data_IF_860103376442
#
_entry.id   IF_860103376442
#
_cell.length_a   1.000
_cell.length_b   1.000
_cell.length_c   1.000
_cell.angle_alpha   90.00
_cell.angle_beta   90.00
_cell.angle_gamma   90.00
#
_symmetry.space_group_name_H-M   'P 1'
#
loop_
_entity.id
_entity.type
_entity.pdbx_description
1 polymer ?
#
# COMPACT_ATOMS: atom_id res chain seq x y z
N UNK A 1 -18.31 -0.98 -3.67
CA UNK A 1 -17.19 -1.79 -2.92
C UNK A 1 -15.44 -2.27 -3.05
N UNK A 2 -14.99 -1.89 -2.13
CA UNK A 2 -13.43 -2.53 -2.55
C UNK A 2 -13.44 -4.06 -2.25
N UNK A 3 -13.03 -5.09 -3.12
CA UNK A 3 -12.96 -6.60 -2.46
C UNK A 3 -11.73 -6.85 -1.97
N UNK A 4 -10.38 -6.53 -2.97
CA UNK A 4 -9.23 -6.47 -2.31
C UNK A 4 -7.96 -5.48 -3.34
N UNK A 5 -6.90 -5.07 -3.03
CA UNK A 5 -6.08 -4.40 -3.96
C UNK A 5 -4.29 -4.91 -2.99
N UNK A 6 -3.56 -5.22 -4.49
CA UNK A 6 -2.49 -5.80 -4.52
C UNK A 6 -1.64 -5.36 -5.66
N UNK A 7 0.02 -5.23 -5.10
CA UNK A 7 0.96 -5.10 -6.18
C UNK A 7 1.17 -6.44 -6.84
N UNK A 8 1.68 -6.60 -8.59
CA UNK A 8 2.28 -8.20 -8.19
C UNK A 8 3.50 -8.19 -7.78
N UNK A 9 3.75 -9.35 -7.72
CA UNK A 9 5.17 -9.60 -6.88
C UNK A 9 6.23 -9.45 -8.59
N UNK A 10 7.11 -8.94 -7.09
CA UNK A 10 8.52 -8.93 -8.15
C UNK A 10 8.58 -7.22 -8.98
N UNK A 11 8.03 -6.28 -8.65
CA UNK A 11 8.64 -5.14 -9.20
C UNK A 11 9.77 -4.74 -8.95
N UNK A 12 10.63 -4.69 -9.99
CA UNK A 12 11.82 -4.38 -9.77
C UNK A 12 12.61 -3.06 -9.10
N UNK A 13 13.31 -2.45 -8.64
CA UNK A 13 13.54 -0.95 -8.17
C UNK A 13 13.65 -0.40 -9.58
N UNK A 14 13.53 -0.91 -10.52
CA UNK A 14 13.54 -0.09 -11.74
C UNK A 14 12.20 -0.23 -12.54
N UNK A 15 11.33 -0.76 -12.15
CA UNK A 15 10.07 -0.89 -12.53
C UNK A 15 8.79 0.49 -11.39
N UNK A 16 8.33 1.05 -12.66
CA UNK A 16 7.29 1.79 -11.78
C UNK A 16 6.34 0.96 -11.22
N UNK A 17 5.96 1.36 -9.94
CA UNK A 17 5.16 0.42 -9.35
C UNK A 17 3.43 0.51 -10.05
N UNK A 18 2.76 -0.35 -10.28
CA UNK A 18 1.61 -0.73 -10.70
C UNK A 18 0.59 -1.11 -9.80
N UNK A 19 -0.81 -0.56 -9.69
CA UNK A 19 -1.81 -1.68 -8.19
C UNK A 19 -2.63 -1.92 -9.43
N UNK A 20 -3.37 -2.97 -8.83
CA UNK A 20 -4.47 -3.76 -9.25
C UNK A 20 -5.63 -3.47 -8.06
N UNK A 21 -6.52 -2.92 -8.44
CA UNK A 21 -7.58 -2.45 -7.50
C UNK A 21 -9.44 -3.34 -8.10
N UNK A 22 -9.87 -4.22 -7.55
CA UNK A 22 -10.66 -5.02 -7.57
C UNK A 22 -11.80 -4.59 -6.44
N UNK A 23 -12.86 -4.54 -7.44
CA UNK A 23 -14.02 -3.44 -6.79
C UNK A 23 -15.73 -4.34 -7.30
N UNK A 24 -16.45 -4.34 -6.57
CA UNK A 24 -18.15 -4.73 -7.29
C UNK A 24 -18.36 -3.76 -6.58
N UNK A 25 -19.28 -3.79 -8.13
CA UNK A 25 -20.90 -2.42 -8.46
C UNK A 25 -21.64 -3.10 -7.01
N UNK A 26 -22.80 -2.45 -7.57
CA UNK A 26 -23.93 -2.72 -6.37
C UNK A 26 -25.03 -4.28 -7.21
N UNK A 27 -24.82 -4.31 -8.19
CA UNK A 27 -24.95 -5.59 -8.88
C UNK A 27 -24.41 -7.04 -8.45
N UNK A 28 -23.61 -6.71 -8.05
CA UNK A 28 -22.35 -7.69 -7.51
C UNK A 28 -21.03 -7.84 -8.63
N UNK A 29 -21.27 -7.25 -9.57
CA UNK A 29 -20.32 -7.56 -10.88
C UNK A 29 -19.03 -7.35 -10.17
N UNK A 30 -17.75 -7.75 -10.40
CA UNK A 30 -16.48 -7.74 -10.07
C UNK A 30 -15.90 -6.89 -11.58
N UNK A 31 -15.24 -5.58 -11.19
CA UNK A 31 -14.07 -5.21 -11.66
C UNK A 31 -12.78 -4.86 -11.60
N UNK A 32 -12.30 -5.12 -12.26
CA UNK A 32 -10.54 -4.79 -11.89
C UNK A 32 -10.03 -3.34 -12.71
N UNK A 33 -9.64 -2.60 -12.19
CA UNK A 33 -8.46 -1.18 -12.47
C UNK A 33 -7.29 -1.33 -12.22
N UNK A 34 -6.30 -1.66 -13.13
CA UNK A 34 -4.94 -1.46 -13.32
C UNK A 34 -4.51 0.14 -12.50
N UNK A 35 -3.96 0.36 -11.96
CA UNK A 35 -3.25 2.29 -11.87
C UNK A 35 -1.95 1.87 -11.21
N UNK A 36 -1.43 2.66 -13.16
CA UNK A 36 -0.62 2.98 -13.16
C UNK A 36 0.18 4.28 -13.67
N UNK A 37 1.53 3.89 -13.82
CA UNK A 37 1.96 5.61 -14.21
C UNK A 37 1.76 6.50 -15.43
N UNK A 38 1.19 5.83 -16.22
CA UNK A 38 0.50 6.11 -17.29
C UNK A 38 -1.36 6.85 -17.15
N UNK A 39 -1.41 6.50 -16.22
CA UNK A 39 -3.03 6.36 -16.08
C UNK A 39 -3.24 7.71 -14.79
N UNK A 40 -4.33 8.86 -15.68
CA UNK A 40 -4.43 9.91 -15.16
C UNK A 40 -4.26 10.15 -13.38
N UNK A 41 -4.90 8.94 -12.41
CA UNK A 41 -4.87 8.88 -11.19
C UNK A 41 -3.86 7.90 -10.75
N UNK A 42 -2.52 7.82 -11.22
CA UNK A 42 -1.11 7.27 -10.82
C UNK A 42 -0.66 8.45 -9.65
N UNK A 43 -0.87 7.96 -8.85
CA UNK A 43 0.00 8.52 -8.11
C UNK A 43 1.26 8.27 -7.07
N UNK A 44 2.01 9.27 -7.20
CA UNK A 44 3.69 8.69 -6.91
C UNK A 44 3.70 8.83 -5.70
N UNK A 45 4.51 7.29 -5.01
CA UNK A 45 4.78 7.25 -3.39
C UNK A 45 5.69 8.47 -3.32
N UNK A 46 4.91 9.02 -1.82
CA UNK A 46 5.32 10.17 -1.34
C UNK A 46 5.48 10.72 0.21
N UNK A 47 5.98 11.02 0.41
CA UNK A 47 5.91 11.55 2.04
C UNK A 47 6.46 13.21 2.09
N UNK A 48 5.87 14.18 4.02
CA UNK A 48 6.29 14.96 3.77
C UNK A 48 7.45 15.46 4.43
N UNK A 49 8.11 16.17 4.00
CA UNK A 49 8.99 16.60 5.14
C UNK A 49 9.24 18.61 5.55
N UNK A 50 10.03 18.75 6.58
CA UNK A 50 9.89 19.85 7.06
C UNK A 50 10.06 21.24 5.63
N UNK A 51 8.81 22.29 5.69
CA UNK A 51 9.79 23.07 5.25
C UNK A 51 10.90 23.87 5.30
N UNK A 52 11.75 23.75 6.45
CA UNK A 52 13.28 24.27 6.81
C UNK A 52 14.00 22.91 6.66
N UNK A 53 13.71 21.97 5.93
CA UNK A 53 15.29 21.53 5.91
C UNK A 53 15.93 22.07 4.92
N UNK A 54 17.33 21.34 5.46
CA UNK A 54 18.51 21.85 4.79
C UNK A 54 18.97 21.10 3.49
N UNK A 55 19.11 22.29 2.93
CA UNK A 55 19.58 22.59 0.94
C UNK A 55 20.67 21.14 0.86
N UNK A 56 21.30 20.85 1.87
CA UNK A 56 22.85 19.86 1.77
C UNK A 56 22.19 18.50 2.02
N UNK A 57 20.94 18.71 3.08
CA UNK A 57 20.24 17.07 3.16
C UNK A 57 19.24 16.63 1.63
N UNK A 58 18.68 18.09 1.50
CA UNK A 58 18.24 17.61 -0.02
C UNK A 58 19.04 16.97 -1.21
N UNK A 59 19.90 17.64 -1.48
CA UNK A 59 20.86 17.51 -2.26
C UNK A 59 21.47 16.28 -1.89
N UNK A 60 21.93 15.64 -1.08
CA UNK A 60 22.72 14.65 -0.22
C UNK A 60 21.23 13.31 -1.02
N UNK A 61 20.25 13.42 -0.70
CA UNK A 61 18.98 13.08 -0.69
C UNK A 61 18.78 12.33 -2.59
N UNK A 62 18.60 13.71 -3.07
CA UNK A 62 18.58 13.32 -4.17
C UNK A 62 19.68 13.02 -5.10
N UNK A 63 21.39 13.64 -4.91
CA UNK A 63 21.74 12.35 -5.35
C UNK A 63 22.01 10.51 -5.36
N UNK A 64 21.49 10.21 -4.06
CA UNK A 64 21.62 8.93 -3.36
C UNK A 64 19.97 8.13 -3.90
N UNK A 65 18.70 8.87 -4.04
CA UNK A 65 17.83 8.16 -4.35
C UNK A 65 17.39 8.84 -5.84
N UNK A 66 16.87 7.96 -6.35
CA UNK A 66 16.31 8.10 -8.04
C UNK A 66 14.99 8.98 -7.98
N UNK A 67 14.85 9.37 -8.42
CA UNK A 67 13.25 10.13 -8.87
C UNK A 67 12.50 10.90 -7.72
N UNK A 68 13.51 11.56 -6.68
CA UNK A 68 13.07 12.41 -5.85
C UNK A 68 13.03 13.68 -6.50
N UNK A 69 11.52 14.06 -6.23
CA UNK A 69 10.96 15.76 -6.62
C UNK A 69 10.52 16.04 -5.31
N UNK A 70 10.55 17.31 -5.02
CA UNK A 70 10.00 18.27 -4.03
C UNK A 70 9.36 19.35 -5.00
N UNK A 71 8.08 19.19 -4.23
CA UNK A 71 6.55 19.50 -4.45
C UNK A 71 6.62 20.81 -3.47
N UNK A 72 7.04 22.09 -4.09
CA UNK A 72 7.28 23.73 -3.30
C UNK A 72 5.89 24.23 -2.85
N UNK A 73 4.47 23.57 -3.73
CA UNK A 73 3.46 23.67 -4.07
C UNK A 73 2.09 23.19 -3.26
N UNK A 74 3.06 21.91 -2.91
CA UNK A 74 1.95 21.21 -2.04
C UNK A 74 2.18 21.82 -0.28
N UNK A 75 1.21 22.05 0.40
CA UNK A 75 1.85 22.18 1.44
C UNK A 75 1.11 21.57 2.37
N UNK A 76 1.29 21.20 3.60
CA UNK A 76 0.44 20.48 4.76
C UNK A 76 0.84 20.97 6.64
N UNK A 77 0.19 20.27 7.22
CA UNK A 77 0.91 20.59 8.90
C UNK A 77 0.54 19.76 9.38
N UNK A 78 1.89 18.95 10.13
CA UNK A 78 2.12 18.22 10.44
C UNK A 78 1.46 18.06 12.41
N UNK A 79 0.70 16.98 12.41
CA UNK A 79 0.17 17.06 14.02
C UNK A 79 0.82 17.31 14.66
N UNK A 80 2.17 17.48 15.03
CA UNK A 80 2.89 18.61 15.93
C UNK A 80 3.14 20.03 15.69
N UNK A 81 2.52 20.89 14.76
CA UNK A 81 2.01 22.29 13.88
C UNK A 81 3.13 22.46 13.02
N UNK A 82 3.99 21.65 12.73
CA UNK A 82 5.01 21.34 11.77
C UNK A 82 4.58 21.89 10.07
N UNK A 83 5.10 22.84 9.42
CA UNK A 83 5.28 23.30 8.02
C UNK A 83 5.47 22.09 7.37
N UNK A 84 5.25 21.63 6.45
CA UNK A 84 5.65 20.58 5.60
C UNK A 84 5.80 20.71 4.19
N UNK A 85 5.89 20.54 3.40
CA UNK A 85 6.00 19.95 1.47
C UNK A 85 6.08 19.02 1.56
N UNK A 86 5.80 18.49 0.04
CA UNK A 86 5.48 16.91 -0.26
C UNK A 86 7.10 16.44 -0.78
N UNK A 87 7.02 15.29 -1.10
CA UNK A 87 8.66 14.99 -1.48
C UNK A 87 8.74 13.77 -2.20
N UNK A 88 7.95 13.36 -3.66
CA UNK A 88 7.86 11.97 -3.76
C UNK A 88 9.49 11.22 -4.61
N UNK A 89 8.77 10.44 -5.12
CA UNK A 89 9.88 9.37 -5.25
C UNK A 89 9.42 8.47 -6.37
N UNK A 90 10.02 7.68 -7.49
CA UNK A 90 9.67 6.53 -8.14
C UNK A 90 9.23 5.46 -7.70
N UNK A 91 9.84 4.77 -6.48
CA UNK A 91 9.67 3.69 -6.18
C UNK A 91 9.17 3.88 -4.67
N UNK A 92 8.51 2.88 -4.25
CA UNK A 92 7.86 2.55 -2.81
C UNK A 92 9.37 2.68 -1.43
N UNK A 93 9.80 1.52 -2.11
CA UNK A 93 10.87 1.09 -1.21
C UNK A 93 12.00 2.21 -0.93
N UNK A 94 11.92 3.58 -1.82
CA UNK A 94 12.79 4.72 -1.47
C UNK A 94 12.47 5.58 -0.21
N UNK A 95 11.11 5.48 -0.07
CA UNK A 95 10.72 6.41 0.60
C UNK A 95 11.08 5.21 2.54
N UNK A 96 11.30 4.03 2.32
CA UNK A 96 12.33 3.73 3.88
C UNK A 96 13.22 4.04 4.13
N UNK A 97 14.60 4.34 2.50
CA UNK A 97 15.80 5.12 2.82
C UNK A 97 15.39 6.38 2.90
N UNK A 98 14.36 7.11 2.50
CA UNK A 98 14.56 8.49 2.91
C UNK A 98 14.32 8.79 4.60
N UNK A 99 13.64 7.96 4.74
CA UNK A 99 13.18 8.07 6.41
C UNK A 99 14.47 7.65 7.17
N UNK A 100 15.31 6.83 6.97
CA UNK A 100 16.72 6.81 7.15
C UNK A 100 17.94 7.80 7.48
N UNK A 101 17.60 8.90 6.22
CA UNK A 101 18.50 9.99 5.51
C UNK A 101 17.98 11.41 6.46
N UNK A 102 16.84 11.55 6.42
CA UNK A 102 15.93 12.66 6.93
C UNK A 102 15.27 12.66 7.80
N UNK A 103 14.40 13.55 8.64
CA UNK A 103 12.79 13.48 9.23
C UNK A 103 12.24 13.26 7.93
N UNK A 104 11.17 12.65 8.13
CA UNK A 104 9.78 12.52 7.39
C UNK A 104 8.66 12.61 7.84
N UNK A 105 7.50 12.79 7.50
CA UNK A 105 6.67 11.99 7.82
C UNK A 105 5.34 11.58 7.01
N UNK A 106 4.75 10.73 7.42
CA UNK A 106 3.97 9.59 6.80
C UNK A 106 4.70 8.65 5.27
N UNK A 107 6.23 8.88 5.65
CA UNK A 107 6.83 7.75 4.70
C UNK A 107 7.10 6.22 5.33
N UNK A 108 5.77 6.13 6.71
CA UNK A 108 5.48 4.42 6.58
C UNK A 108 4.24 4.11 6.22
N UNK A 109 3.71 5.34 5.66
CA UNK A 109 2.02 4.72 5.13
C UNK A 109 2.44 4.03 4.10
N UNK A 110 1.90 2.72 3.98
CA UNK A 110 2.11 2.11 2.72
C UNK A 110 1.51 2.83 1.49
N UNK A 111 1.85 2.38 0.29
CA UNK A 111 1.40 2.93 -1.03
C UNK A 111 0.77 2.73 -1.28
N UNK A 112 0.34 1.51 -1.64
CA UNK A 112 -1.31 1.63 -1.47
C UNK A 112 -2.24 2.15 -0.69
N UNK A 113 -1.76 2.29 0.57
CA UNK A 113 -3.41 3.36 1.39
C UNK A 113 -3.02 4.62 0.60
N UNK A 114 -1.86 5.27 0.30
CA UNK A 114 -1.44 6.68 -0.64
C UNK A 114 -2.43 6.53 -1.31
N UNK A 115 -2.25 5.88 -2.77
CA UNK A 115 -2.83 5.60 -3.73
C UNK A 115 -4.77 5.23 -3.11
N UNK A 116 -5.26 4.76 -2.63
CA UNK A 116 -6.31 4.50 -1.94
C UNK A 116 -7.46 5.81 -1.78
N UNK A 117 -6.42 6.81 -0.71
CA UNK A 117 -6.80 7.87 -0.08
C UNK A 117 -6.71 9.24 -1.26
N UNK A 118 -6.32 8.79 -2.10
CA UNK A 118 -6.19 9.98 -3.12
C UNK A 118 -7.54 9.39 -4.08
N UNK A 119 -7.81 8.44 -4.49
CA UNK A 119 -8.72 8.12 -5.17
C UNK A 119 -9.91 8.03 -4.67
N UNK A 120 -10.25 8.21 -3.26
CA UNK A 120 -11.24 8.25 -1.85
C UNK A 120 -10.39 9.25 -1.02
N UNK A 121 -11.41 10.63 -1.50
CA UNK A 121 -10.35 11.66 -0.44
C UNK A 121 -11.60 12.02 0.93
N UNK A 122 -12.90 11.51 0.52
CA UNK A 122 -13.63 11.38 1.52
C UNK A 122 -13.95 10.65 2.37
N UNK A 123 -13.88 9.37 2.16
CA UNK A 123 -14.65 8.19 2.50
C UNK A 123 -13.92 7.18 2.04
N UNK A 124 -12.73 6.02 2.28
CA UNK A 124 -12.16 4.82 1.59
C UNK A 124 -13.82 4.06 1.33
N UNK A 125 -14.39 3.27 0.26
CA UNK A 125 -15.31 2.72 0.48
C UNK A 125 -15.31 1.28 1.15
N UNK A 126 -16.18 1.37 2.06
CA UNK A 126 -16.19 -0.50 2.95
C UNK A 126 -15.74 -1.43 2.17
N UNK A 127 -14.43 -1.70 2.80
CA UNK A 127 -13.74 -3.27 2.82
C UNK A 127 -13.90 -4.24 3.29
N UNK A 128 -14.51 -5.28 2.33
CA UNK A 128 -15.44 -6.39 3.07
C UNK A 128 -14.43 -7.33 2.64
N UNK A 129 -13.18 -7.80 2.96
CA UNK A 129 -12.36 -8.82 1.76
C UNK A 129 -13.14 -9.87 2.20
N UNK A 130 -13.16 -11.23 1.48
CA UNK A 130 -13.57 -12.87 1.84
C UNK A 130 -12.22 -13.23 2.23
N UNK A 131 -12.07 -13.40 3.46
CA UNK A 131 -10.87 -14.19 4.22
C UNK A 131 -11.13 -15.83 4.76
N UNK A 132 -10.03 -16.30 4.28
CA UNK A 132 -10.26 -17.80 4.29
C UNK A 132 -9.04 -17.88 5.60
N UNK A 133 -9.80 -18.19 6.51
CA UNK A 133 -8.92 -18.96 7.94
C UNK A 133 -8.83 -20.53 7.52
N UNK A 134 -7.63 -20.98 7.58
CA UNK A 134 -7.87 -22.29 7.70
C UNK A 134 -6.61 -22.73 8.72
N UNK A 135 -7.11 -23.92 9.49
CA UNK A 135 -6.42 -24.69 10.39
C UNK A 135 -6.07 -26.27 9.79
N UNK A 136 -4.75 -26.20 10.18
CA UNK A 136 -4.42 -27.75 9.41
C UNK A 136 -3.59 -28.71 10.60
N UNK A 137 -4.51 -29.83 10.92
CA UNK A 137 -3.69 -30.84 11.94
C UNK A 137 -3.15 -31.62 11.08
N UNK A 138 -1.78 -32.06 11.74
CA UNK A 138 -0.46 -32.84 10.94
C UNK A 138 -0.41 -34.06 12.07
N UNK A 139 -0.53 -35.36 11.68
CA UNK A 139 0.11 -36.44 12.37
C UNK A 139 1.58 -36.27 12.05
N UNK A 140 2.46 -36.43 13.49
CA UNK A 140 3.84 -35.95 12.72
C UNK A 140 3.74 -37.68 13.01
N UNK A 141 3.21 -38.82 13.33
CA UNK A 141 3.51 -39.93 13.05
C UNK A 141 3.51 -40.53 11.61
N UNK A 142 2.56 -40.04 10.84
CA UNK A 142 2.20 -40.98 9.84
C UNK A 142 2.84 -40.07 8.39
N UNK A 143 2.74 -38.69 8.89
CA UNK A 143 3.25 -37.67 8.00
C UNK A 143 2.27 -37.04 7.38
N UNK A 144 1.05 -36.72 7.58
CA UNK A 144 -0.03 -36.36 6.75
C UNK A 144 -1.08 -35.78 7.65
N UNK A 145 -1.78 -34.60 6.90
CA UNK A 145 -2.79 -34.11 7.65
C UNK A 145 -3.77 -34.76 7.69
N UNK A 146 -4.52 -34.79 8.63
CA UNK A 146 -5.04 -35.51 9.47
C UNK A 146 -6.68 -34.63 9.35
N UNK A 147 -6.85 -33.24 9.70
CA UNK A 147 -7.54 -32.35 9.68
C UNK A 147 -7.33 -31.03 9.10
N UNK A 148 -8.50 -30.79 8.15
CA UNK A 148 -8.59 -29.07 7.98
C UNK A 148 -9.72 -28.40 7.93
N UNK A 149 -9.27 -27.64 8.84
CA UNK A 149 -10.98 -26.79 9.27
C UNK A 149 -10.86 -25.12 7.97
N UNK A 150 -11.60 -25.02 7.80
CA UNK A 150 -11.75 -23.67 6.52
C UNK A 150 -12.80 -22.79 7.43
N UNK A 151 -12.45 -21.53 7.92
CA UNK A 151 -13.49 -20.43 8.13
C UNK A 151 -13.54 -19.86 7.17
N UNK A 152 -14.71 -19.24 6.58
CA UNK A 152 -15.16 -17.87 5.19
C UNK A 152 -15.77 -16.87 5.85
N UNK A 153 -15.13 -15.75 6.22
CA UNK A 153 -15.95 -14.41 6.45
C UNK A 153 -17.17 -14.16 5.92
N UNK A 154 -17.65 -14.89 5.02
CA UNK A 154 -18.83 -14.77 4.01
C UNK A 154 -19.85 -16.40 4.52
N UNK A 155 -19.47 -17.40 4.89
CA UNK A 155 -20.04 -18.32 5.40
C UNK A 155 -20.78 -18.10 6.76
N UNK A 156 -21.74 -18.82 6.85
CA UNK A 156 -22.49 -19.32 7.96
C UNK A 156 -21.70 -19.97 9.31
N UNK A 157 -21.19 -21.19 9.00
CA UNK A 157 -20.27 -21.87 9.45
C UNK A 157 -18.70 -22.42 9.36
N UNK A 158 -17.94 -22.89 9.85
CA UNK A 158 -16.60 -23.20 9.14
C UNK A 158 -16.94 -24.14 8.67
N UNK A 159 -16.40 -25.09 7.72
CA UNK A 159 -16.39 -26.46 7.27
C UNK A 159 -14.87 -27.17 7.41
N UNK A 160 -15.30 -28.17 8.34
CA UNK A 160 -14.19 -29.37 8.76
C UNK A 160 -14.09 -30.04 7.71
N UNK A 161 -13.09 -30.49 7.49
CA UNK A 161 -12.49 -32.11 6.70
C UNK A 161 -11.33 -32.77 7.81
N UNK A 162 -12.18 -34.13 7.96
CA UNK A 162 -11.41 -34.84 8.38
C UNK A 162 -11.22 -36.32 7.73
N UNK A 163 -9.70 -36.97 7.59
CA UNK A 163 -9.79 -38.19 7.01
C UNK A 163 -8.63 -39.33 7.96
#
# INVERSE_FOLDING_TARGET
MIVDYFFPDGFSMEDKPHMYLRTRDKEGNLHVRTIAPEEEDYVRPFCWIPVGTHPRTLMRVTSQIRGVRVHDMEEATGKDGAKLIKLSVDNPDSLWQLKDMMKTYEADVYYQDQILMQLYPDKIPEFHPRVWYFDLEWDVRDDFTTVMAVDDTHAEHPVVFAW
#
